data_IF_615426365722
#
_entry.id   IF_615426365722
#
_cell.length_a   1.000
_cell.length_b   1.000
_cell.length_c   1.000
_cell.angle_alpha   90.00
_cell.angle_beta   90.00
_cell.angle_gamma   90.00
#
_symmetry.space_group_name_H-M   'P 1'
#
loop_
_entity.id
_entity.type
_entity.pdbx_description
1 polymer ?
#
# COMPACT_ATOMS: atom_id res chain seq x y z
N UNK A 1 -51.62 -19.60 16.16
CA UNK A 1 -51.01 -19.72 15.46
C UNK A 1 -50.26 -18.51 14.32
N UNK A 2 -51.00 -17.64 14.25
CA UNK A 2 -51.00 -16.41 13.42
C UNK A 2 -50.15 -15.56 14.30
N UNK A 3 -50.31 -15.55 16.07
CA UNK A 3 -49.98 -14.43 16.56
C UNK A 3 -48.17 -15.13 16.70
N UNK A 4 -47.88 -16.47 17.29
CA UNK A 4 -46.61 -16.67 17.00
C UNK A 4 -45.42 -16.95 16.23
N UNK A 5 -46.13 -16.82 14.93
CA UNK A 5 -45.68 -16.74 13.29
C UNK A 5 -45.38 -14.83 13.71
N UNK A 6 -45.89 -14.27 13.97
CA UNK A 6 -45.75 -12.38 13.87
C UNK A 6 -44.64 -12.24 15.08
N UNK A 7 -44.35 -13.15 16.35
CA UNK A 7 -43.60 -12.53 16.66
C UNK A 7 -42.02 -13.25 16.15
N UNK A 8 -42.01 -14.55 15.51
CA UNK A 8 -41.05 -14.84 15.02
C UNK A 8 -40.50 -14.20 14.05
N UNK A 9 -41.45 -13.67 13.28
CA UNK A 9 -40.84 -13.00 12.24
C UNK A 9 -40.47 -11.63 12.57
N UNK A 10 -41.05 -10.72 13.74
CA UNK A 10 -40.26 -9.69 14.15
C UNK A 10 -38.81 -10.05 14.52
N UNK A 11 -38.63 -10.93 15.91
CA UNK A 11 -37.50 -11.28 16.12
C UNK A 11 -36.36 -11.70 15.04
N UNK A 12 -36.87 -12.10 13.86
CA UNK A 12 -35.68 -12.19 12.59
C UNK A 12 -35.77 -11.51 12.38
N UNK A 13 -36.59 -10.39 12.02
CA UNK A 13 -36.47 -8.87 11.51
C UNK A 13 -34.85 -7.83 11.97
N UNK A 14 -35.08 -8.31 13.56
CA UNK A 14 -34.20 -7.57 14.62
C UNK A 14 -32.95 -7.88 14.10
N UNK A 15 -32.41 -9.68 13.73
CA UNK A 15 -31.21 -9.83 13.56
C UNK A 15 -30.20 -8.67 12.65
N UNK A 16 -30.35 -8.30 12.34
CA UNK A 16 -29.63 -7.54 10.89
C UNK A 16 -30.14 -6.41 10.86
N UNK A 17 -29.18 -5.28 10.63
CA UNK A 17 -30.10 -4.07 9.55
C UNK A 17 -28.83 -3.70 8.68
N UNK A 18 -28.67 -2.86 7.57
CA UNK A 18 -27.78 -2.05 7.48
C UNK A 18 -27.80 -0.74 8.23
N UNK A 19 -26.44 -0.51 7.84
CA UNK A 19 -26.09 0.65 9.24
C UNK A 19 -25.40 1.79 7.75
N UNK A 20 -25.15 3.11 8.76
CA UNK A 20 -24.45 4.03 7.96
C UNK A 20 -23.84 4.67 9.16
N UNK A 21 -22.42 5.07 9.32
CA UNK A 21 -21.50 5.28 9.98
C UNK A 21 -21.91 6.73 10.16
N UNK A 22 -21.81 7.51 11.44
CA UNK A 22 -22.02 8.20 11.47
C UNK A 22 -20.55 8.78 12.20
N UNK A 23 -20.18 8.54 13.36
CA UNK A 23 -18.71 8.33 13.73
C UNK A 23 -17.97 6.75 13.92
N UNK A 24 -16.49 6.87 14.01
CA UNK A 24 -15.99 5.31 14.09
C UNK A 24 -14.63 6.48 15.32
N UNK A 25 -14.63 5.40 15.87
CA UNK A 25 -13.28 5.59 16.92
C UNK A 25 -12.30 4.28 17.09
N UNK A 26 -11.17 4.71 16.43
CA UNK A 26 -9.99 3.60 16.50
C UNK A 26 -9.03 3.80 17.43
N UNK A 27 -9.47 4.14 18.65
CA UNK A 27 -8.19 3.97 19.40
C UNK A 27 -8.44 2.92 20.80
N UNK A 28 -10.06 2.19 20.55
CA UNK A 28 -9.85 0.85 21.42
C UNK A 28 -9.44 -0.13 20.52
N UNK A 29 -9.05 -1.36 21.30
CA UNK A 29 -8.76 -2.56 21.32
C UNK A 29 -9.63 -3.22 20.18
N UNK A 30 -11.14 -2.68 20.35
CA UNK A 30 -12.10 -3.11 18.94
C UNK A 30 -12.33 -1.79 18.72
N UNK A 31 -12.40 -1.33 17.25
CA UNK A 31 -12.85 -0.17 17.06
C UNK A 31 -14.43 -0.04 17.69
N UNK A 32 -14.99 0.86 17.41
CA UNK A 32 -16.30 1.71 18.00
C UNK A 32 -16.99 2.35 17.54
N UNK A 33 -18.08 2.08 16.66
CA UNK A 33 -18.52 2.83 15.41
C UNK A 33 -20.35 3.25 15.92
N UNK A 34 -20.69 4.34 16.14
CA UNK A 34 -21.67 5.02 16.22
C UNK A 34 -22.47 5.18 14.42
N UNK A 35 -23.61 4.67 14.66
CA UNK A 35 -24.42 4.18 13.46
C UNK A 35 -25.86 4.15 13.57
N UNK A 36 -26.53 5.15 12.20
CA UNK A 36 -28.17 5.07 11.76
C UNK A 36 -28.21 3.78 10.87
N UNK A 37 -29.18 3.38 11.36
CA UNK A 37 -29.58 1.82 10.94
C UNK A 37 -30.82 2.39 10.13
N UNK A 38 -31.84 1.49 10.02
CA UNK A 38 -33.51 0.99 9.11
C UNK A 38 -34.18 1.71 10.29
N UNK A 39 -35.21 2.70 9.67
CA UNK A 39 -35.78 3.19 10.26
C UNK A 39 -35.92 4.13 11.20
N UNK A 40 -35.03 5.04 11.16
CA UNK A 40 -34.59 5.78 11.67
C UNK A 40 -33.80 5.63 13.33
N UNK A 41 -33.03 4.38 13.44
CA UNK A 41 -32.79 3.73 14.60
C UNK A 41 -31.43 4.33 14.66
N UNK A 42 -30.78 4.86 15.67
CA UNK A 42 -29.30 5.21 15.82
C UNK A 42 -28.56 4.43 17.38
N UNK A 43 -27.45 4.08 17.30
CA UNK A 43 -26.87 2.91 17.78
C UNK A 43 -25.49 3.84 17.94
N UNK A 44 -24.96 3.75 19.18
CA UNK A 44 -23.49 4.53 19.43
C UNK A 44 -22.62 3.41 20.03
N UNK A 45 -21.28 3.37 19.98
CA UNK A 45 -20.39 2.55 20.68
C UNK A 45 -20.21 1.10 20.21
N UNK A 46 -21.44 0.44 19.19
CA UNK A 46 -20.96 -0.88 18.49
C UNK A 46 -19.45 -0.89 18.35
N UNK A 47 -19.45 -2.63 18.50
CA UNK A 47 -18.40 -3.35 18.26
C UNK A 47 -18.04 -3.13 16.97
N UNK A 48 -17.03 -3.09 16.09
CA UNK A 48 -16.83 -2.82 14.68
C UNK A 48 -15.56 -4.45 14.65
N UNK A 49 -16.08 -5.64 14.15
CA UNK A 49 -15.44 -6.39 14.02
C UNK A 49 -14.15 -6.46 12.52
N UNK A 50 -12.85 -6.45 12.76
CA UNK A 50 -12.28 -6.13 11.56
C UNK A 50 -11.83 -7.50 11.27
N UNK A 51 -12.11 -7.85 9.97
CA UNK A 51 -10.66 -9.46 9.64
C UNK A 51 -9.16 -8.86 10.16
N UNK A 52 -8.40 -9.98 11.08
CA UNK A 52 -7.44 -10.24 11.47
C UNK A 52 -6.14 -9.80 10.31
N UNK A 53 -5.52 -8.70 10.44
CA UNK A 53 -4.26 -8.18 9.66
C UNK A 53 -5.14 -6.98 8.55
N UNK A 54 -5.82 -6.45 9.11
CA UNK A 54 -6.98 -5.31 8.17
C UNK A 54 -7.15 -4.53 9.20
N UNK A 55 -7.03 -3.28 9.40
CA UNK A 55 -7.85 -2.30 9.83
C UNK A 55 -8.06 -1.18 9.01
N UNK A 56 -9.09 -0.52 9.18
CA UNK A 56 -9.65 0.72 8.65
C UNK A 56 -10.12 1.71 9.22
N UNK A 57 -9.98 3.07 9.29
CA UNK A 57 -10.87 4.34 9.70
C UNK A 57 -11.83 4.98 8.61
N UNK A 58 -13.22 4.38 8.18
CA UNK A 58 -13.92 4.92 7.30
C UNK A 58 -14.38 6.33 7.77
N UNK A 59 -14.86 6.99 6.64
CA UNK A 59 -15.24 8.10 6.76
C UNK A 59 -17.12 7.97 7.10
N UNK A 60 -17.66 9.15 7.92
CA UNK A 60 -18.85 9.33 8.67
C UNK A 60 -19.51 9.06 6.52
N UNK A 61 -20.84 8.06 6.54
CA UNK A 61 -21.88 8.02 5.32
C UNK A 61 -21.35 6.50 4.96
N UNK A 62 -19.76 6.25 5.23
CA UNK A 62 -19.50 4.23 5.02
C UNK A 62 -20.64 3.81 5.35
N UNK A 63 -21.35 2.78 4.78
CA UNK A 63 -21.96 1.34 4.90
C UNK A 63 -21.56 0.27 5.72
N UNK A 64 -22.23 -0.39 6.26
CA UNK A 64 -21.85 -1.49 6.86
C UNK A 64 -23.11 -2.29 7.38
N UNK A 65 -23.41 -3.74 7.83
CA UNK A 65 -24.23 -4.60 8.42
C UNK A 65 -23.95 -4.33 9.77
N UNK A 66 -25.16 -4.41 10.35
CA UNK A 66 -25.17 -4.23 11.92
C UNK A 66 -25.97 -5.73 12.35
N UNK A 67 -25.36 -6.50 12.90
CA UNK A 67 -25.49 -8.12 13.79
C UNK A 67 -26.50 -7.75 14.86
N UNK A 68 -27.50 -8.57 15.17
CA UNK A 68 -27.91 -8.49 16.79
C UNK A 68 -27.93 -9.97 16.87
N UNK A 69 -27.26 -10.08 17.86
CA UNK A 69 -26.91 -11.37 18.55
C UNK A 69 -28.20 -11.70 19.36
N UNK A 70 -28.64 -13.12 19.23
CA UNK A 70 -30.23 -13.17 19.44
C UNK A 70 -30.99 -12.21 19.49
N UNK A 71 -31.28 -11.18 18.65
CA UNK A 71 -32.00 -10.29 18.09
C UNK A 71 -32.25 -9.02 19.35
N UNK A 72 -31.43 -9.17 20.44
CA UNK A 72 -31.11 -7.95 21.24
C UNK A 72 -30.37 -6.79 20.77
N UNK A 73 -31.09 -5.65 20.67
CA UNK A 73 -30.68 -4.51 19.76
C UNK A 73 -29.41 -3.31 21.11
N UNK A 74 -29.39 -3.99 21.88
CA UNK A 74 -28.73 -3.18 22.90
C UNK A 74 -26.97 -3.66 22.60
N UNK A 75 -27.09 -4.86 21.83
CA UNK A 75 -25.24 -5.13 22.02
C UNK A 75 -25.63 -6.13 20.33
N UNK A 76 -25.33 -4.69 19.51
CA UNK A 76 -24.78 -5.50 17.91
C UNK A 76 -23.56 -4.90 17.86
N UNK A 77 -23.11 -5.81 16.24
CA UNK A 77 -21.65 -5.66 16.29
C UNK A 77 -21.66 -5.15 14.41
N UNK A 78 -21.21 -4.45 14.21
CA UNK A 78 -21.14 -4.34 12.87
C UNK A 78 -19.76 -4.91 11.88
N UNK A 79 -19.83 -5.63 10.66
CA UNK A 79 -19.09 -6.06 9.87
C UNK A 79 -19.26 -5.54 8.29
N UNK A 80 -18.07 -5.47 8.20
CA UNK A 80 -17.79 -5.50 6.47
C UNK A 80 -18.24 -3.55 6.41
N UNK A 81 -17.31 -2.69 6.43
CA UNK A 81 -17.68 -1.44 6.25
C UNK A 81 -17.07 -1.48 5.07
N UNK A 82 -17.76 -0.25 3.86
CA UNK A 82 -17.63 -0.23 2.60
C UNK A 82 -18.01 1.42 2.45
N UNK A 83 -17.29 1.87 2.34
CA UNK A 83 -17.34 3.35 1.34
C UNK A 83 -17.55 3.86 -0.20
N UNK A 84 -18.56 3.38 -1.01
CA UNK A 84 -19.12 3.11 -2.25
C UNK A 84 -18.08 4.86 -3.33
N UNK A 85 -17.92 5.49 -2.01
CA UNK A 85 -17.15 6.93 -2.84
C UNK A 85 -15.76 6.95 -3.14
N UNK A 86 -14.97 5.99 -2.56
CA UNK A 86 -13.92 5.46 -2.80
C UNK A 86 -13.72 4.48 -3.67
N UNK A 87 -14.97 3.43 -3.37
CA UNK A 87 -14.66 2.17 -4.08
C UNK A 87 -13.60 1.96 -5.73
N UNK A 88 -12.58 1.73 -5.47
CA UNK A 88 -11.80 1.32 -6.83
C UNK A 88 -12.55 0.63 -8.10
N UNK A 89 -12.63 1.19 -9.04
CA UNK A 89 -13.46 1.12 -10.00
C UNK A 89 -12.74 -0.09 -10.87
N UNK A 90 -13.08 -0.75 -12.51
CA UNK A 90 -12.22 -0.76 -13.37
C UNK A 90 -11.65 -2.38 -13.12
N UNK A 91 -11.33 -2.58 -12.06
CA UNK A 91 -10.50 -4.19 -12.00
C UNK A 91 -11.54 -5.22 -12.41
N UNK A 92 -10.02 -5.62 -13.31
CA UNK A 92 -10.54 -6.79 -13.95
C UNK A 92 -10.79 -8.69 -12.81
N UNK A 93 -11.80 -9.22 -13.49
CA UNK A 93 -12.04 -10.78 -12.86
C UNK A 93 -11.18 -11.12 -11.74
N UNK A 94 -11.08 -11.11 -10.28
CA UNK A 94 -9.89 -12.06 -10.22
C UNK A 94 -9.06 -11.03 -9.73
N UNK A 95 -8.76 -9.68 -10.05
CA UNK A 95 -7.74 -8.72 -8.98
C UNK A 95 -8.27 -8.26 -7.63
N UNK A 96 -7.21 -7.86 -6.84
CA UNK A 96 -7.30 -7.64 -5.63
C UNK A 96 -7.12 -6.44 -5.13
N UNK A 97 -7.32 -5.18 -4.52
CA UNK A 97 -6.76 -3.91 -4.36
C UNK A 97 -6.81 -3.28 -3.17
N UNK A 98 -5.78 -2.94 -2.50
CA UNK A 98 -6.01 -2.27 -1.23
C UNK A 98 -5.70 -0.41 -1.69
N UNK A 99 -6.60 -0.09 -1.27
CA UNK A 99 -6.87 1.65 -1.44
C UNK A 99 -7.26 2.26 -0.43
N UNK A 100 -6.71 3.48 -0.55
CA UNK A 100 -7.79 4.74 -0.14
C UNK A 100 -8.59 6.18 -0.68
N UNK A 101 -9.03 7.05 0.11
CA UNK A 101 -9.53 7.95 -0.31
C UNK A 101 -9.20 8.52 -1.25
N UNK A 102 -7.62 8.96 -0.94
CA UNK A 102 -7.18 9.45 -1.65
C UNK A 102 -6.42 9.28 -2.88
N UNK A 103 -6.49 8.52 -3.33
CA UNK A 103 -6.31 7.83 -4.29
C UNK A 103 -5.01 6.69 -4.52
N UNK A 104 -4.70 6.49 -3.37
CA UNK A 104 -3.38 5.70 -2.76
C UNK A 104 -4.01 3.84 -3.44
N UNK A 105 -3.22 3.25 -3.63
CA UNK A 105 -3.29 1.91 -3.98
C UNK A 105 -1.85 0.52 -4.29
N UNK A 106 -2.76 -0.15 -3.95
CA UNK A 106 -2.01 -1.62 -3.93
C UNK A 106 -2.85 -2.83 -4.76
N UNK A 107 -2.29 -2.72 -6.25
CA UNK A 107 -3.49 -3.92 -7.02
C UNK A 107 -2.36 -5.27 -7.08
N UNK A 108 -3.34 -6.42 -6.93
CA UNK A 108 -2.98 -7.33 -7.39
C UNK A 108 -3.54 -8.36 -9.32
N UNK A 109 -2.26 -7.40 -10.05
CA UNK A 109 -3.29 -7.60 -11.52
C UNK A 109 -3.25 -9.17 -12.06
N UNK A 110 -4.17 -9.22 -13.23
CA UNK A 110 -3.76 -10.44 -13.87
C UNK A 110 -2.25 -9.71 -14.63
N UNK A 111 -1.21 -11.36 -14.68
CA UNK A 111 -0.38 -11.55 -15.87
C UNK A 111 1.12 -11.27 -14.10
N UNK A 112 0.18 -11.53 -13.22
CA UNK A 112 1.27 -11.98 -11.69
C UNK A 112 2.01 -10.58 -11.50
N UNK A 113 1.14 -9.44 -11.73
CA UNK A 113 1.77 -8.03 -11.28
C UNK A 113 1.43 -7.18 -10.42
N UNK A 114 1.99 -6.75 -9.53
CA UNK A 114 2.11 -5.94 -8.19
C UNK A 114 2.50 -4.47 -8.41
N UNK A 115 1.03 -3.73 -8.85
CA UNK A 115 1.07 -2.50 -9.07
C UNK A 115 0.92 -1.23 -7.64
N UNK A 116 1.86 -0.53 -7.37
CA UNK A 116 2.00 0.04 -5.99
C UNK A 116 1.54 2.14 -7.11
N UNK A 117 0.40 2.45 -7.10
CA UNK A 117 0.30 3.70 -7.22
C UNK A 117 0.11 4.39 -5.96
N UNK A 118 1.09 5.83 -5.50
CA UNK A 118 0.97 6.77 -4.53
C UNK A 118 1.93 7.54 -4.80
N UNK A 119 1.92 8.69 -4.09
CA UNK A 119 2.64 10.18 -3.93
C UNK A 119 3.82 10.24 -3.45
N UNK A 120 3.95 9.08 -2.11
CA UNK A 120 5.29 8.69 -1.86
C UNK A 120 5.15 7.40 -1.30
N UNK A 121 6.28 7.05 -1.61
CA UNK A 121 6.60 5.43 -1.11
C UNK A 121 7.60 5.07 -0.15
N UNK A 122 7.46 4.75 0.85
CA UNK A 122 8.84 4.79 1.81
C UNK A 122 8.59 3.34 2.33
N UNK A 123 10.14 3.04 2.23
CA UNK A 123 10.13 1.48 2.26
C UNK A 123 11.28 1.74 4.00
N UNK A 124 10.69 1.13 4.89
CA UNK A 124 11.78 1.38 6.13
C UNK A 124 11.52 -0.29 6.91
N UNK A 125 12.85 -0.77 6.18
CA UNK A 125 13.62 -1.92 6.65
C UNK A 125 14.80 -1.95 7.67
N UNK A 126 14.50 -2.56 8.42
CA UNK A 126 15.48 -2.68 9.86
C UNK A 126 16.93 -3.00 8.99
N UNK A 127 17.02 -4.35 9.03
CA UNK A 127 18.38 -5.21 7.81
C UNK A 127 18.69 -4.38 6.71
N UNK A 128 17.42 -4.79 5.57
CA UNK A 128 17.64 -4.86 4.19
C UNK A 128 16.96 -5.10 3.13
N UNK A 129 17.05 -4.26 2.15
CA UNK A 129 15.76 -4.19 0.96
C UNK A 129 16.56 -5.56 -0.16
N UNK A 130 15.82 -6.16 -0.44
CA UNK A 130 16.75 -7.04 -1.66
C UNK A 130 15.59 -6.74 -2.93
N UNK A 131 16.11 -6.43 -3.90
CA UNK A 131 15.91 -6.50 -5.51
C UNK A 131 16.18 -7.36 -6.07
N UNK A 132 15.61 -9.21 -6.50
CA UNK A 132 15.92 -10.43 -7.21
C UNK A 132 15.58 -9.85 -8.14
N UNK A 133 15.99 -9.12 -8.80
CA UNK A 133 15.34 -8.88 -10.94
C UNK A 133 16.54 -8.66 -11.84
N UNK A 134 17.02 -9.16 -12.88
CA UNK A 134 17.69 -8.62 -13.89
C UNK A 134 18.23 -7.32 -14.23
N UNK A 135 16.76 -6.39 -14.22
CA UNK A 135 16.82 -5.17 -14.05
C UNK A 135 15.93 -4.43 -13.26
N UNK A 136 16.22 -3.34 -12.81
CA UNK A 136 15.46 -2.42 -11.92
C UNK A 136 15.63 -0.79 -12.62
N UNK A 137 14.78 -0.25 -12.60
CA UNK A 137 14.61 1.29 -13.86
C UNK A 137 13.61 2.45 -12.71
N UNK A 138 14.40 3.53 -12.83
CA UNK A 138 14.15 4.79 -11.98
C UNK A 138 14.35 5.52 -12.88
N UNK A 139 13.44 6.96 -13.22
CA UNK A 139 13.34 7.77 -13.96
C UNK A 139 13.67 8.83 -12.99
N UNK A 140 14.42 9.01 -12.40
CA UNK A 140 14.94 10.06 -11.23
C UNK A 140 16.35 9.79 -10.44
N UNK A 141 16.50 10.59 -9.70
CA UNK A 141 17.98 10.38 -8.80
C UNK A 141 18.13 8.91 -8.24
N UNK A 142 19.46 8.59 -7.38
CA UNK A 142 19.91 7.66 -6.92
C UNK A 142 20.49 8.44 -5.90
N UNK A 143 20.26 9.03 -4.75
CA UNK A 143 21.42 9.56 -3.53
C UNK A 143 21.40 8.05 -2.30
N UNK A 144 22.80 8.16 -2.17
CA UNK A 144 23.03 6.75 -1.27
C UNK A 144 24.13 7.32 -0.36
N UNK A 145 23.36 7.56 1.00
CA UNK A 145 24.68 7.96 2.34
C UNK A 145 25.97 7.33 2.35
N UNK A 146 26.11 6.12 1.50
CA UNK A 146 27.09 5.34 1.61
C UNK A 146 27.31 4.91 0.28
N UNK A 147 28.35 3.85 0.50
CA UNK A 147 28.82 3.44 -0.65
C UNK A 147 27.90 2.38 -1.70
N UNK A 148 27.98 3.17 -3.43
CA UNK A 148 27.45 1.82 -3.97
C UNK A 148 28.40 1.38 -4.66
N UNK A 149 28.27 -0.19 -4.55
CA UNK A 149 29.11 -1.26 -4.70
C UNK A 149 28.77 -1.77 -5.88
N UNK A 150 29.13 -1.42 -7.49
CA UNK A 150 29.06 -2.39 -8.50
C UNK A 150 29.80 -3.79 -8.66
N UNK A 151 30.10 -4.63 -9.04
CA UNK A 151 30.47 -6.09 -9.16
C UNK A 151 30.88 -6.03 -10.88
N UNK A 152 30.23 -5.18 -11.75
CA UNK A 152 30.41 -5.04 -13.12
C UNK A 152 30.31 -3.44 -13.61
N UNK A 153 30.35 -2.98 -14.45
CA UNK A 153 30.65 -1.69 -15.63
C UNK A 153 29.40 -0.32 -14.48
N UNK A 154 30.15 0.58 -14.67
CA UNK A 154 29.41 1.57 -14.44
C UNK A 154 29.28 2.51 -15.38
N UNK A 155 28.41 3.31 -16.66
CA UNK A 155 28.14 4.17 -17.39
C UNK A 155 27.61 5.18 -17.00
N UNK A 156 27.85 6.08 -17.64
CA UNK A 156 26.81 7.36 -18.00
C UNK A 156 26.57 7.81 -19.53
N UNK A 157 25.86 8.61 -19.86
CA UNK A 157 25.57 8.60 -20.99
C UNK A 157 26.74 9.12 -22.03
N UNK A 158 28.14 9.22 -21.54
CA UNK A 158 29.30 9.75 -22.46
C UNK A 158 30.19 8.66 -22.07
N UNK A 159 30.41 7.98 -21.13
CA UNK A 159 31.33 6.84 -21.16
C UNK A 159 30.90 5.84 -19.90
N UNK A 160 32.16 5.01 -19.37
CA UNK A 160 32.01 4.27 -18.35
C UNK A 160 33.18 4.41 -17.02
N UNK A 161 33.19 3.97 -16.07
CA UNK A 161 34.86 3.77 -15.28
C UNK A 161 35.78 2.92 -16.13
N UNK A 162 35.60 2.02 -16.35
CA UNK A 162 36.22 1.05 -17.21
C UNK A 162 37.21 2.08 -18.54
N UNK A 163 36.41 2.45 -19.23
CA UNK A 163 36.66 3.42 -20.25
C UNK A 163 37.74 5.18 -19.69
N UNK A 164 37.87 5.53 -18.13
CA UNK A 164 38.19 6.77 -17.70
C UNK A 164 39.38 5.49 -17.68
N UNK A 165 39.39 4.30 -16.61
CA UNK A 165 40.78 4.23 -16.49
C UNK A 165 41.61 3.50 -17.52
N UNK A 166 41.14 3.19 -18.50
CA UNK A 166 41.74 2.68 -19.89
C UNK A 166 42.77 4.15 -20.03
N UNK A 167 41.69 4.99 -20.69
CA UNK A 167 42.50 6.59 -21.49
C UNK A 167 43.55 6.90 -20.03
N UNK A 168 43.22 6.58 -18.87
CA UNK A 168 44.00 7.48 -17.62
C UNK A 168 45.02 6.52 -17.80
N UNK A 169 44.72 5.10 -18.05
CA UNK A 169 46.55 4.27 -18.02
C UNK A 169 47.51 3.84 -18.95
N UNK A 170 46.67 4.27 -20.19
CA UNK A 170 47.39 4.53 -21.49
C UNK A 170 47.76 5.98 -21.96
N UNK A 171 47.80 7.25 -20.87
CA UNK A 171 47.94 8.02 -21.38
C UNK A 171 49.24 9.02 -21.55
N UNK A 172 49.93 9.39 -22.23
CA UNK A 172 51.02 9.51 -22.52
C UNK A 172 51.33 11.59 -23.32
N UNK A 173 52.15 12.41 -23.10
CA UNK A 173 52.22 13.30 -23.34
C UNK A 173 53.66 13.99 -24.05
N UNK A 174 53.42 15.19 -24.93
CA UNK A 174 54.51 14.94 -26.05
C UNK A 174 55.15 15.86 -25.26
N UNK A 175 56.67 15.54 -25.09
CA UNK A 175 57.49 15.82 -24.52
C UNK A 175 58.53 17.43 -25.34
N UNK A 176 59.27 18.36 -24.44
CA UNK A 176 59.73 19.23 -24.81
C UNK A 176 60.50 19.19 -25.90
N UNK A 177 61.36 17.97 -25.81
CA UNK A 177 62.21 17.38 -26.44
C UNK A 177 62.30 16.93 -27.52
N UNK A 178 61.05 16.22 -28.43
CA UNK A 178 60.38 15.81 -29.48
C UNK A 178 59.80 14.48 -28.86
N UNK A 179 60.27 13.82 -28.11
CA UNK A 179 59.68 12.67 -27.18
C UNK A 179 58.33 12.57 -26.64
N UNK A 180 58.03 11.21 -26.12
CA UNK A 180 57.02 11.28 -25.74
C UNK A 180 57.00 11.06 -24.40
N UNK A 181 56.36 11.02 -23.21
CA UNK A 181 56.40 11.18 -21.77
C UNK A 181 56.03 9.37 -21.73
N UNK A 182 56.39 8.81 -20.80
CA UNK A 182 55.92 7.73 -20.24
C UNK A 182 54.11 7.28 -19.43
N UNK A 183 53.34 6.41 -19.50
CA UNK A 183 52.57 6.21 -19.18
C UNK A 183 52.53 6.45 -17.92
N UNK A 184 51.48 6.61 -16.73
CA UNK A 184 50.98 6.69 -15.29
C UNK A 184 51.92 5.63 -14.62
N UNK A 185 52.51 5.92 -13.65
CA UNK A 185 53.21 4.69 -12.82
C UNK A 185 52.30 4.30 -11.71
N UNK A 186 51.76 4.81 -11.63
CA UNK A 186 50.23 4.47 -10.35
C UNK A 186 49.37 4.32 -11.54
N UNK A 187 48.28 3.32 -11.69
CA UNK A 187 47.66 3.03 -12.37
C UNK A 187 46.17 2.81 -11.69
N UNK A 188 44.87 3.39 -12.29
CA UNK A 188 43.82 2.71 -11.95
C UNK A 188 43.38 1.93 -12.00
N UNK A 189 42.50 0.96 -11.04
CA UNK A 189 41.96 -0.14 -11.09
C UNK A 189 40.42 -0.37 -10.93
#
# INVERSE_FOLDING_TARGET
MQKMLSVLQRHLSRLWSRACVNRLDSTAACQRVDVSLMAGETKAGMEYLEPYGFTSTAHAGAEGVALFLSGDRSHGIVINMADRRYRLKDLQTGEVALYTDEGDHIVLKRGRVIEVTTDTFVVKAKNKVVLDTPRVDTSGEITAEKSIVSQSEIQDRVGSLSSMRDQYNSHTHSGDSGGSTGQPHQRMR
#
